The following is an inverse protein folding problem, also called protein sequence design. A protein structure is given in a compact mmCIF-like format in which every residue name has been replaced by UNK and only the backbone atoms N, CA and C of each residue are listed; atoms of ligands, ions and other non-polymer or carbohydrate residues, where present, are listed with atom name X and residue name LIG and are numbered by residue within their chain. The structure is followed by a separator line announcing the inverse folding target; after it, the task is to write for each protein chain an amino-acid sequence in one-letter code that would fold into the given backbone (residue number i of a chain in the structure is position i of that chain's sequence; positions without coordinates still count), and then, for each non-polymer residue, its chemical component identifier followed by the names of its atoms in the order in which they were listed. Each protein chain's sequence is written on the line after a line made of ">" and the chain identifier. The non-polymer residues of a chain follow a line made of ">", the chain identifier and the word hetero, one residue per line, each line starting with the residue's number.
data_IF_983895007628
#
_entry.id   IF_983895007628
#
_cell.length_a   1.000
_cell.length_b   1.000
_cell.length_c   1.000
_cell.angle_alpha   90.00
_cell.angle_beta   90.00
_cell.angle_gamma   90.00
#
_symmetry.space_group_name_H-M   'P 1'
#
loop_
_entity.id
_entity.type
_entity.pdbx_description
1 polymer ?
#
# COMPACT_ATOMS: atom_id res chain seq x y z
N UNK A 1 -10.50 4.38 -11.17
CA UNK A 1 -10.68 4.63 -10.08
C UNK A 1 -8.88 4.82 -9.62
N UNK A 2 -8.39 5.25 -8.64
CA UNK A 2 -7.78 5.34 -8.29
C UNK A 2 -7.78 5.14 -6.67
N UNK A 3 -6.62 4.15 -6.52
CA UNK A 3 -6.55 3.12 -5.16
C UNK A 3 -5.02 3.61 -4.39
N UNK A 4 -5.53 3.94 -3.09
CA UNK A 4 -3.92 3.83 -2.51
C UNK A 4 -3.91 2.40 -2.14
N UNK A 5 -2.99 1.72 -1.52
CA UNK A 5 -2.64 0.90 -0.79
C UNK A 5 -1.58 1.28 0.32
N UNK A 6 -1.79 1.01 1.81
CA UNK A 6 -0.60 1.84 2.51
C UNK A 6 -0.59 0.43 3.42
N UNK A 7 0.71 -0.30 3.97
CA UNK A 7 1.65 -0.73 4.51
C UNK A 7 2.21 0.09 5.27
N UNK A 8 1.71 0.10 6.70
CA UNK A 8 2.49 0.59 7.86
C UNK A 8 3.21 0.02 8.71
N UNK A 9 4.22 0.40 8.61
CA UNK A 9 5.71 -0.39 9.66
C UNK A 9 6.75 -0.81 8.85
N UNK A 10 8.12 -0.81 9.80
CA UNK A 10 9.39 -1.40 9.48
C UNK A 10 8.93 -2.23 8.35
N UNK A 11 9.65 -2.81 7.41
CA UNK A 11 9.94 -3.60 6.76
C UNK A 11 11.82 -4.31 6.39
N UNK A 12 12.28 -5.52 6.56
CA UNK A 12 12.97 -6.25 6.29
C UNK A 12 12.90 -6.36 4.74
N UNK A 13 14.21 -5.63 4.04
CA UNK A 13 14.47 -6.46 2.92
C UNK A 13 15.40 -7.26 2.86
N UNK A 14 15.08 -8.39 2.35
CA UNK A 14 13.88 -8.94 1.20
C UNK A 14 12.80 -9.43 1.81
N UNK A 15 11.31 -8.76 1.59
CA UNK A 15 10.36 -9.67 1.97
C UNK A 15 9.96 -10.61 1.97
N UNK A 16 9.73 -11.79 2.83
CA UNK A 16 9.43 -12.83 3.37
C UNK A 16 8.55 -13.41 2.56
N UNK A 17 8.21 -14.44 2.16
CA UNK A 17 7.37 -15.37 1.08
C UNK A 17 6.06 -15.16 1.62
N UNK A 18 5.41 -15.00 2.84
CA UNK A 18 4.72 -14.88 3.89
C UNK A 18 4.49 -13.83 4.56
N UNK A 19 5.16 -12.46 4.01
CA UNK A 19 4.99 -11.05 4.54
C UNK A 19 3.85 -10.22 3.91
N UNK A 20 3.27 -9.73 4.60
CA UNK A 20 1.81 -8.73 3.92
C UNK A 20 2.06 -7.94 2.69
N UNK A 21 3.57 -7.70 2.41
CA UNK A 21 4.06 -6.88 1.17
C UNK A 21 3.62 -8.25 -0.11
N UNK A 22 3.79 -9.51 -0.01
CA UNK A 22 3.21 -10.39 -0.26
C UNK A 22 2.02 -10.12 -0.99
N UNK A 23 0.91 -10.51 -0.54
CA UNK A 23 -0.40 -10.40 -0.37
C UNK A 23 -1.24 -8.89 -0.68
N UNK A 24 -0.17 -7.74 -0.22
CA UNK A 24 -0.73 -6.89 -1.19
C UNK A 24 0.40 -6.21 -1.97
N UNK A 25 0.81 -7.20 -2.67
CA UNK A 25 1.39 -7.12 -4.11
C UNK A 25 0.63 -7.81 -5.11
N UNK A 26 0.34 -8.75 -4.31
CA UNK A 26 -0.85 -9.80 -5.35
C UNK A 26 -2.18 -8.99 -5.36
N UNK A 27 -2.78 -8.43 -4.15
CA UNK A 27 -3.78 -7.16 -4.05
C UNK A 27 -3.70 -6.64 -5.23
N UNK A 28 -2.88 -5.50 -5.31
CA UNK A 28 -2.30 -4.19 -6.38
C UNK A 28 -2.38 -5.23 -7.76
N UNK A 29 -1.97 -6.29 -7.86
CA UNK A 29 -1.87 -6.89 -9.46
C UNK A 29 -3.50 -7.43 -9.50
N UNK A 30 -4.10 -7.54 -8.91
CA UNK A 30 -5.30 -7.92 -9.23
C UNK A 30 -6.46 -7.07 -9.64
N UNK A 31 -6.43 -6.07 -8.65
CA UNK A 31 -7.17 -4.86 -9.02
C UNK A 31 -6.43 -3.82 -10.42
N UNK A 32 -5.15 -4.33 -10.84
CA UNK A 32 -4.70 -3.35 -12.15
C UNK A 32 -5.41 -4.46 -13.38
N UNK A 33 -5.62 -5.49 -12.86
CA UNK A 33 -6.42 -6.47 -14.03
C UNK A 33 -7.67 -5.94 -13.94
N UNK A 34 -8.25 -5.95 -13.00
CA UNK A 34 -9.68 -5.22 -13.06
C UNK A 34 -9.86 -3.70 -13.92
N UNK A 35 -8.59 -3.18 -13.73
CA UNK A 35 -8.73 -2.09 -14.92
C UNK A 35 -8.66 -0.41 -14.14
N UNK A 36 -7.83 -0.53 -12.99
CA UNK A 36 -7.80 0.40 -11.51
C UNK A 36 -6.30 0.88 -11.31
N UNK A 37 -6.11 1.65 -11.04
CA UNK A 37 -4.67 2.43 -10.61
C UNK A 37 -4.33 2.32 -9.54
N UNK A 38 -3.43 1.71 -9.38
CA UNK A 38 -3.12 1.18 -7.53
C UNK A 38 -1.65 1.85 -7.17
N UNK A 39 -1.99 2.56 -6.43
CA UNK A 39 -0.05 2.96 -5.66
C UNK A 39 -0.28 2.20 -4.89
N UNK A 40 1.19 2.28 -4.01
CA UNK A 40 1.32 1.45 -2.88
C UNK A 40 2.44 2.58 -2.24
N UNK A 41 2.04 2.82 -0.98
CA UNK A 41 2.69 3.83 0.04
C UNK A 41 3.29 3.12 1.50
N UNK A 42 4.26 2.70 1.51
CA UNK A 42 5.27 1.91 1.97
C UNK A 42 6.26 3.42 3.09
N UNK A 43 5.71 4.08 3.31
CA UNK A 43 6.80 4.57 4.07
C UNK A 43 6.77 4.72 5.04
N UNK A 44 8.08 4.58 6.32
CA UNK A 44 8.53 4.18 7.19
C UNK A 44 8.02 5.42 8.21
N UNK A 45 7.97 7.06 7.49
CA UNK A 45 7.34 8.17 8.22
C UNK A 45 5.81 8.15 7.65
N UNK A 46 4.90 7.93 9.09
CA UNK A 46 3.07 8.42 9.33
C UNK A 46 3.05 9.55 8.51
N UNK A 47 3.63 10.62 8.70
CA UNK A 47 3.38 12.30 8.18
C UNK A 47 3.60 12.35 6.86
N UNK A 48 4.65 12.03 6.21
CA UNK A 48 5.09 11.22 4.49
C UNK A 48 3.69 10.27 3.88
N UNK A 49 3.56 9.40 4.54
CA UNK A 49 2.66 8.49 4.26
C UNK A 49 1.26 9.82 3.90
N UNK A 50 0.85 10.70 5.09
CA UNK A 50 -0.72 10.89 5.02
C UNK A 50 -0.61 12.00 4.15
N UNK A 51 1.04 13.06 3.85
CA UNK A 51 1.12 14.06 2.67
C UNK A 51 1.22 13.39 1.77
N UNK A 52 1.43 12.11 0.91
CA UNK A 52 0.82 11.76 -0.19
C UNK A 52 -0.09 11.57 -0.63
N UNK A 53 -0.86 10.96 0.35
CA UNK A 53 -2.46 10.74 0.49
C UNK A 53 -3.20 11.69 0.36
N UNK A 54 -2.58 13.08 1.22
CA UNK A 54 -3.44 13.95 0.95
C UNK A 54 -3.20 15.29 -0.25
N UNK A 55 -2.21 14.95 -0.62
CA UNK A 55 -1.59 15.73 -1.99
C UNK A 55 -2.31 14.64 -2.85
N UNK A 56 -2.35 13.62 -3.47
CA UNK A 56 -2.67 13.29 -4.04
C UNK A 56 -4.16 12.39 -4.32
N UNK A 57 -5.11 12.23 -5.75
CA UNK A 57 -6.36 12.28 -6.16
C UNK A 57 -6.67 11.19 -6.21
N UNK A 58 -6.78 10.25 -4.97
CA UNK A 58 -6.76 9.06 -5.18
C UNK A 58 -8.67 8.87 -4.12
N UNK A 59 -9.37 7.70 -4.95
CA UNK A 59 -10.62 7.95 -5.04
C UNK A 59 -11.06 7.13 -3.53
N UNK A 60 -9.93 5.82 -3.43
CA UNK A 60 -9.73 5.06 -2.23
C UNK A 60 -8.44 4.44 -1.43
N UNK A 61 -8.83 4.60 0.21
CA UNK A 61 -7.49 4.63 0.61
C UNK A 61 -7.57 2.74 1.02
N UNK A 62 -6.71 1.86 1.25
CA UNK A 62 -6.48 0.80 2.13
C UNK A 62 -5.78 0.72 2.83
N UNK A 63 -6.05 1.05 4.04
CA UNK A 63 -4.78 0.21 5.16
C UNK A 63 -4.73 -1.03 5.71
N UNK A 64 -3.21 -1.51 5.48
CA UNK A 64 -2.62 -2.75 5.55
C UNK A 64 -2.05 -2.23 6.99
N UNK A 65 -2.30 -2.91 8.04
CA UNK A 65 -1.94 -2.95 8.93
C UNK A 65 -1.40 -4.86 9.52
N UNK A 66 0.47 -4.60 10.05
CA UNK A 66 0.37 -5.07 10.76
C UNK A 66 0.01 -5.94 12.09
N UNK A 67 -0.89 -6.30 12.81
CA UNK A 67 -0.64 -6.44 14.23
C UNK A 67 0.56 -7.07 14.81
N UNK A 68 0.77 -6.62 15.98
CA UNK A 68 1.80 -6.80 16.24
C UNK A 68 1.77 -8.06 17.60
#
# INVERSE_FOLDING_TARGET
>A
MRIALVAWGYIPVPPLSNSIYTLMNEYKFFLNELGYEVDFIDEKDVDQAIDQINNSNFDFVHLGMKNK
#
